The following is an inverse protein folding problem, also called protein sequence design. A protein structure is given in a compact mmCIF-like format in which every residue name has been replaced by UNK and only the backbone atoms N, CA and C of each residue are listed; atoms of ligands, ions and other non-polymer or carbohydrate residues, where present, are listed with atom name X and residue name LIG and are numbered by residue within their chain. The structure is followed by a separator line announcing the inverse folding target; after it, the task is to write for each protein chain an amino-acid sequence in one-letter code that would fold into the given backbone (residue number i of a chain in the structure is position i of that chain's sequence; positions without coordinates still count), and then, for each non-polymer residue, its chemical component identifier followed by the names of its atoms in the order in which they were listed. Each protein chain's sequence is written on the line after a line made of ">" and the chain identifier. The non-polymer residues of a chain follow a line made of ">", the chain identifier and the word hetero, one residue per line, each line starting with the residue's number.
data_IF_683560290358
#
_entry.id   IF_683560290358
#
_cell.length_a   1.000
_cell.length_b   1.000
_cell.length_c   1.000
_cell.angle_alpha   90.00
_cell.angle_beta   90.00
_cell.angle_gamma   90.00
#
_symmetry.space_group_name_H-M   'P 1'
#
loop_
_entity.id
_entity.type
_entity.pdbx_description
1 polymer ?
#
# COMPACT_ATOMS: atom_id res chain seq x y z
N UNK A 1 0.19 -38.16 -61.47
CA UNK A 1 0.78 -38.09 -60.09
C UNK A 1 0.81 -36.74 -60.29
N UNK A 2 -0.21 -35.81 -59.36
CA UNK A 2 -0.41 -34.29 -59.23
C UNK A 2 0.10 -34.30 -57.66
N UNK A 3 1.06 -34.28 -56.79
CA UNK A 3 1.35 -33.89 -55.53
C UNK A 3 0.94 -32.39 -55.22
N UNK A 4 -0.53 -32.46 -54.58
CA UNK A 4 -0.87 -30.93 -54.03
C UNK A 4 -0.48 -30.33 -52.53
N UNK A 5 0.73 -29.43 -52.73
CA UNK A 5 1.39 -29.04 -51.92
C UNK A 5 0.53 -27.75 -50.93
N UNK A 6 -0.20 -28.27 -49.52
CA UNK A 6 -1.00 -27.04 -48.93
C UNK A 6 0.26 -26.93 -48.51
N UNK A 7 0.15 -25.31 -47.99
CA UNK A 7 1.12 -24.61 -47.69
C UNK A 7 0.36 -24.66 -45.37
N UNK A 8 1.00 -24.80 -44.94
CA UNK A 8 0.59 -25.03 -43.32
C UNK A 8 0.89 -23.54 -42.93
N UNK A 9 0.02 -22.73 -42.39
CA UNK A 9 0.31 -21.38 -41.68
C UNK A 9 -0.04 -21.51 -40.51
N UNK A 10 1.02 -21.36 -39.86
CA UNK A 10 1.41 -21.50 -38.83
C UNK A 10 0.81 -20.20 -37.89
N UNK A 11 -0.39 -19.77 -37.45
CA UNK A 11 -0.37 -18.74 -36.59
C UNK A 11 -0.16 -18.57 -34.84
N UNK A 12 1.55 -18.01 -34.64
CA UNK A 12 2.04 -18.37 -33.50
C UNK A 12 1.55 -16.85 -32.69
N UNK A 13 0.41 -17.85 -31.62
CA UNK A 13 0.29 -16.75 -30.62
C UNK A 13 0.64 -16.37 -29.76
N UNK A 14 1.14 -14.78 -29.52
CA UNK A 14 2.18 -14.30 -28.69
C UNK A 14 1.12 -14.14 -26.90
N UNK A 15 1.58 -15.34 -26.11
CA UNK A 15 0.56 -14.61 -25.16
C UNK A 15 1.57 -13.47 -24.20
N UNK A 16 1.11 -12.21 -24.15
CA UNK A 16 1.42 -11.33 -23.23
C UNK A 16 0.94 -11.59 -22.03
N UNK A 17 1.98 -12.17 -21.10
CA UNK A 17 1.70 -12.43 -19.82
C UNK A 17 1.54 -10.93 -18.98
N UNK A 18 0.36 -10.92 -18.42
CA UNK A 18 0.35 -9.66 -17.78
C UNK A 18 0.76 -9.51 -16.74
N UNK A 19 2.53 -9.61 -16.08
CA UNK A 19 2.84 -9.27 -15.03
C UNK A 19 2.04 -8.76 -13.56
N UNK A 20 1.31 -9.86 -12.86
CA UNK A 20 0.78 -9.35 -11.67
C UNK A 20 1.68 -9.08 -10.48
N UNK A 21 2.05 -7.36 -10.56
CA UNK A 21 2.77 -7.25 -9.54
C UNK A 21 2.12 -7.29 -8.16
N UNK A 22 2.90 -7.38 -7.14
CA UNK A 22 1.55 -7.78 -5.54
C UNK A 22 2.12 -6.12 -5.09
N UNK A 23 1.59 -5.59 -4.39
CA UNK A 23 1.32 -4.14 -4.11
C UNK A 23 0.98 -4.14 -2.40
N UNK A 24 2.14 -3.65 -1.72
CA UNK A 24 2.34 -3.32 -0.40
C UNK A 24 1.12 -2.45 0.35
N UNK A 25 0.36 -2.58 1.28
CA UNK A 25 -0.72 -1.59 1.55
C UNK A 25 -1.01 -2.45 2.91
N UNK A 26 -0.33 -1.06 4.19
CA UNK A 26 -0.39 -1.37 6.03
C UNK A 26 -1.82 -1.10 5.74
N UNK A 27 -2.01 -2.06 6.94
CA UNK A 27 -3.46 -1.85 7.63
C UNK A 27 -3.29 -1.08 9.09
N UNK A 28 -3.98 -0.40 9.55
CA UNK A 28 -3.70 1.05 10.44
C UNK A 28 -4.07 0.01 12.13
N UNK A 29 -3.16 0.07 12.66
CA UNK A 29 -2.83 -0.29 13.72
C UNK A 29 -2.47 -2.03 13.52
N UNK A 30 -2.49 -2.12 12.54
CA UNK A 30 -1.64 -3.90 12.46
C UNK A 30 -0.67 -4.11 11.45
N UNK A 31 0.08 -5.02 10.45
CA UNK A 31 0.59 -5.00 9.68
C UNK A 31 0.79 -4.99 7.99
N UNK A 32 1.70 -4.77 7.80
CA UNK A 32 1.72 -4.51 5.78
C UNK A 32 1.46 -5.86 5.35
N UNK A 33 0.60 -5.83 4.58
CA UNK A 33 0.24 -6.76 3.18
C UNK A 33 0.15 -6.78 1.91
N UNK A 34 0.93 -8.00 0.99
CA UNK A 34 0.98 -7.94 -0.19
C UNK A 34 -0.26 -8.03 -0.99
N UNK A 35 -0.94 -7.23 -1.64
CA UNK A 35 -1.94 -7.66 -2.15
C UNK A 35 -2.01 -7.67 -4.16
N UNK A 36 -2.59 -8.43 -4.45
CA UNK A 36 -2.36 -8.86 -5.97
C UNK A 36 -3.13 -7.90 -6.60
N UNK A 37 -2.31 -7.01 -7.32
CA UNK A 37 -2.86 -5.75 -8.26
C UNK A 37 -3.83 -6.03 -8.98
N UNK A 38 -4.41 -7.36 -9.00
CA UNK A 38 -5.45 -7.72 -9.45
C UNK A 38 -7.23 -7.14 -8.98
N UNK A 39 -7.22 -6.67 -7.40
CA UNK A 39 -7.79 -6.35 -6.70
C UNK A 39 -7.95 -5.03 -7.22
N UNK A 40 -7.35 -3.81 -7.50
CA UNK A 40 -7.41 -2.62 -7.85
C UNK A 40 -6.65 -1.94 -7.17
N UNK A 41 -7.02 -0.60 -7.50
CA UNK A 41 -6.30 0.42 -6.73
C UNK A 41 -6.64 0.39 -5.43
N UNK A 42 -5.08 0.82 -4.49
CA UNK A 42 -4.87 0.69 -3.01
C UNK A 42 -5.50 1.58 -2.23
N UNK A 43 -6.75 0.99 -1.56
CA UNK A 43 -7.15 2.42 -0.53
C UNK A 43 -5.92 3.42 0.23
N UNK A 44 -6.04 4.76 -0.66
CA UNK A 44 -5.60 5.89 -0.38
C UNK A 44 -5.82 6.88 -0.85
N UNK A 45 -5.25 8.21 -0.36
CA UNK A 45 -5.70 9.39 -0.81
C UNK A 45 -6.27 10.08 0.48
N UNK A 46 -6.67 11.15 0.02
CA UNK A 46 -7.76 12.45 1.38
C UNK A 46 -8.95 13.29 0.50
N UNK A 47 -9.91 13.08 1.72
CA UNK A 47 -10.82 14.26 1.07
C UNK A 47 -12.03 13.22 1.06
N UNK A 48 -13.42 13.70 0.11
CA UNK A 48 -14.28 13.39 0.02
C UNK A 48 -14.38 11.34 -0.53
N UNK A 49 -13.60 11.16 -1.42
CA UNK A 49 -13.10 9.86 -1.85
C UNK A 49 -11.93 9.31 -1.69
N UNK A 50 -11.68 8.15 -1.94
CA UNK A 50 -10.75 7.75 -1.75
C UNK A 50 -9.76 7.46 -3.29
N UNK A 51 -8.47 7.31 -3.13
CA UNK A 51 -8.08 6.95 -4.43
C UNK A 51 -8.00 5.52 -5.45
N UNK A 52 -8.49 4.64 -4.44
CA UNK A 52 -8.57 2.94 -4.39
C UNK A 52 -9.73 2.49 -3.03
N UNK A 53 -9.98 1.54 -3.61
CA UNK A 53 -10.85 0.92 -2.26
C UNK A 53 -9.78 -0.37 -1.42
N UNK A 54 -9.20 -0.84 -2.73
CA UNK A 54 -8.44 -1.82 -2.39
C UNK A 54 -7.86 -2.34 -1.24
N UNK A 55 -8.18 -3.57 -0.40
CA UNK A 55 -7.79 -3.82 1.30
C UNK A 55 -7.94 -4.82 1.19
N UNK A 56 -6.30 -5.33 2.37
CA UNK A 56 -6.60 -7.03 2.68
C UNK A 56 -8.03 -7.39 2.63
N UNK A 57 -7.91 -8.99 2.03
CA UNK A 57 -8.99 -9.96 2.61
C UNK A 57 -8.74 -10.66 3.68
N UNK A 58 -9.50 -11.16 4.54
CA UNK A 58 -9.32 -12.13 5.15
C UNK A 58 -8.63 -13.69 4.98
N UNK A 59 -7.39 -13.87 5.58
CA UNK A 59 -6.16 -14.84 5.18
C UNK A 59 -5.29 -14.56 3.86
N UNK A 60 -5.33 -13.20 3.59
CA UNK A 60 -3.84 -12.74 3.14
C UNK A 60 -2.68 -12.52 4.33
N UNK A 61 -1.15 -12.78 3.68
CA UNK A 61 -0.57 -13.04 4.91
C UNK A 61 0.30 -11.65 4.87
N UNK A 62 0.98 -11.18 5.89
CA UNK A 62 1.66 -9.93 6.14
C UNK A 62 3.08 -10.06 5.35
N UNK A 63 3.46 -9.20 5.14
CA UNK A 63 4.86 -9.74 4.54
C UNK A 63 5.76 -8.73 4.82
N UNK A 64 5.30 -7.69 6.30
CA UNK A 64 6.23 -6.60 6.68
C UNK A 64 5.47 -6.48 7.51
N UNK A 65 6.45 -5.51 8.72
CA UNK A 65 5.37 -5.20 9.62
C UNK A 65 4.88 -5.65 10.99
N UNK A 66 5.09 -7.17 11.30
CA UNK A 66 4.46 -8.30 11.80
C UNK A 66 5.59 -8.61 12.99
N UNK A 67 3.95 -8.19 14.10
CA UNK A 67 4.83 -8.38 15.99
C UNK A 67 3.45 -9.00 16.65
N UNK A 68 4.39 -9.75 17.28
CA UNK A 68 3.35 -10.60 17.96
C UNK A 68 2.10 -9.59 18.98
N UNK A 69 1.80 -8.28 19.08
CA UNK A 69 1.13 -7.80 19.99
C UNK A 69 -0.22 -7.30 18.89
N UNK A 70 0.13 -7.28 17.21
CA UNK A 70 -0.73 -7.07 16.31
C UNK A 70 -2.05 -8.23 16.48
N UNK A 71 -3.48 -7.66 16.36
CA UNK A 71 -4.33 -8.37 16.04
C UNK A 71 -4.55 -9.44 15.19
N UNK A 72 -3.54 -8.96 14.12
CA UNK A 72 -3.46 -10.09 12.91
C UNK A 72 -2.56 -11.34 13.14
N UNK A 73 -1.76 -11.37 14.42
CA UNK A 73 -0.67 -12.31 15.00
C UNK A 73 -1.35 -13.49 15.09
N UNK A 74 -1.04 -14.70 14.85
CA UNK A 74 -1.43 -16.38 15.15
C UNK A 74 -0.32 -17.25 15.39
N UNK A 75 0.56 -16.36 16.39
CA UNK A 75 1.47 -17.07 16.85
C UNK A 75 2.79 -17.03 16.28
N UNK A 76 2.58 -17.03 15.04
CA UNK A 76 3.63 -17.42 14.10
C UNK A 76 3.84 -16.26 12.71
N UNK A 77 2.89 -15.79 12.12
CA UNK A 77 2.90 -14.49 10.99
C UNK A 77 1.64 -13.69 11.37
N UNK A 78 1.64 -12.85 10.60
CA UNK A 78 0.61 -12.15 10.55
C UNK A 78 -0.58 -12.57 9.81
N UNK A 79 -1.93 -12.95 9.70
CA UNK A 79 -2.84 -13.35 8.81
C UNK A 79 -4.35 -12.27 9.07
N UNK A 80 -4.42 -11.98 8.21
CA UNK A 80 -6.17 -10.84 8.14
C UNK A 80 -6.76 -11.96 8.54
N UNK A 81 -7.15 -11.49 9.53
CA UNK A 81 -8.76 -12.38 10.04
C UNK A 81 -9.90 -11.81 10.06
N UNK A 82 -10.06 -10.90 9.69
CA UNK A 82 -10.95 -10.71 8.43
C UNK A 82 -10.59 -9.61 7.25
N UNK A 83 -11.60 -8.89 6.86
CA UNK A 83 -11.73 -8.20 5.32
C UNK A 83 -11.42 -7.07 5.86
N UNK A 84 -10.23 -6.28 5.56
CA UNK A 84 -10.17 -4.68 5.72
C UNK A 84 -10.92 -4.05 4.69
N UNK A 85 -11.08 -3.38 5.58
CA UNK A 85 -12.20 -1.25 4.84
C UNK A 85 -11.49 -0.86 4.89
N UNK A 86 -11.88 -0.11 3.57
CA UNK A 86 -10.98 1.72 3.25
C UNK A 86 -12.14 2.36 3.92
N UNK A 87 -11.16 2.87 4.91
CA UNK A 87 -12.03 4.49 5.82
C UNK A 87 -11.23 5.02 6.01
N UNK A 88 -11.70 6.39 6.88
CA UNK A 88 -10.60 7.43 7.05
C UNK A 88 -10.03 6.99 8.40
N UNK A 89 -8.51 6.97 8.43
CA UNK A 89 -7.79 6.15 9.42
C UNK A 89 -7.26 7.87 10.37
N UNK A 90 -7.10 8.91 9.04
CA UNK A 90 -6.54 10.36 10.21
C UNK A 90 -7.27 11.61 9.53
N UNK A 91 -7.77 12.18 10.14
CA UNK A 91 -8.36 13.76 9.68
C UNK A 91 -9.36 13.36 8.64
N UNK A 92 -9.09 13.28 6.93
CA UNK A 92 -9.47 13.12 5.84
C UNK A 92 -8.37 12.57 4.86
N UNK A 93 -7.51 11.42 5.38
CA UNK A 93 -6.66 10.28 4.77
C UNK A 93 -7.29 8.72 5.11
N UNK A 94 -7.75 8.37 3.66
CA UNK A 94 -8.08 6.97 3.91
C UNK A 94 -6.91 5.97 4.24
N UNK A 95 -6.84 5.09 5.05
CA UNK A 95 -6.48 3.69 4.75
C UNK A 95 -7.37 2.47 5.13
N UNK A 96 -6.56 1.50 5.10
CA UNK A 96 -7.68 0.17 5.41
C UNK A 96 -7.45 -0.15 7.21
N UNK A 97 -8.26 -0.90 7.59
CA UNK A 97 -8.69 -0.65 8.99
C UNK A 97 -9.16 -2.15 8.99
N UNK A 98 -8.96 -2.90 9.98
CA UNK A 98 -9.64 -3.95 10.45
C UNK A 98 -10.72 -3.70 11.28
N UNK A 99 -12.17 -3.74 10.96
CA UNK A 99 -13.29 -3.23 11.26
C UNK A 99 -13.41 -3.65 13.22
N UNK A 100 -12.82 -4.70 13.49
CA UNK A 100 -12.97 -5.60 14.97
C UNK A 100 -12.30 -4.49 16.08
N UNK A 101 -11.02 -3.53 15.43
CA UNK A 101 -10.09 -3.05 15.94
C UNK A 101 -9.83 -1.57 15.73
N UNK A 102 -10.61 -0.97 14.80
CA UNK A 102 -10.86 -0.09 14.26
C UNK A 102 -11.97 0.99 15.53
N UNK A 103 -12.23 0.41 16.40
CA UNK A 103 -13.44 0.98 17.25
C UNK A 103 -12.48 1.48 18.41
N UNK A 104 -11.33 1.52 18.82
CA UNK A 104 -10.62 1.75 19.98
C UNK A 104 -10.35 3.19 19.63
N UNK A 105 -10.57 4.10 20.10
CA UNK A 105 -10.91 5.65 19.60
C UNK A 105 -9.17 6.19 19.70
N UNK A 106 -8.95 6.85 18.66
CA UNK A 106 -7.52 6.98 18.24
C UNK A 106 -6.95 7.60 19.51
N UNK A 107 -6.15 6.87 19.90
CA UNK A 107 -4.85 7.83 20.86
C UNK A 107 -4.24 8.52 19.84
N UNK A 108 -4.57 9.61 19.78
CA UNK A 108 -3.46 10.71 19.27
C UNK A 108 -1.99 10.12 19.77
N UNK A 109 -1.15 10.39 18.12
CA UNK A 109 0.24 10.17 18.31
C UNK A 109 0.80 11.29 19.28
N UNK A 110 1.61 10.64 20.34
CA UNK A 110 2.17 11.85 21.31
C UNK A 110 3.08 12.37 20.56
N UNK A 111 2.30 13.58 20.19
CA UNK A 111 3.32 14.62 19.40
C UNK A 111 3.85 15.41 20.50
N UNK A 112 5.10 14.30 21.43
CA UNK A 112 6.48 15.02 21.96
C UNK A 112 7.23 15.47 21.19
N UNK A 113 7.04 16.55 20.51
CA UNK A 113 8.16 17.40 20.16
C UNK A 113 8.47 18.15 20.87
N UNK A 114 9.71 17.37 21.59
CA UNK A 114 10.80 18.36 22.69
C UNK A 114 11.05 19.21 21.60
N UNK A 115 10.46 20.49 21.83
CA UNK A 115 10.64 21.85 21.49
C UNK A 115 11.76 22.30 21.97
N UNK A 116 13.44 22.02 21.53
CA UNK A 116 14.41 22.52 21.63
C UNK A 116 14.29 24.12 20.72
N UNK A 117 14.28 24.84 20.97
CA UNK A 117 14.10 25.87 20.43
C UNK A 117 15.40 26.29 20.78
N UNK A 118 16.67 26.31 19.67
CA UNK A 118 17.54 27.77 19.86
C UNK A 118 16.72 28.47 19.01
N UNK A 119 16.44 29.61 19.37
CA UNK A 119 16.21 30.72 18.51
C UNK A 119 17.10 31.28 17.59
N UNK A 120 16.16 30.98 16.50
CA UNK A 120 16.91 32.05 15.34
C UNK A 120 15.27 32.46 14.81
N UNK A 121 15.66 34.30 14.72
CA UNK A 121 14.69 34.82 14.25
C UNK A 121 14.13 35.11 13.00
N UNK A 122 12.70 34.83 12.46
CA UNK A 122 12.59 34.97 11.43
C UNK A 122 12.91 35.68 10.14
N UNK A 123 13.65 35.31 9.12
CA UNK A 123 13.41 36.39 7.97
C UNK A 123 12.58 35.35 7.17
N UNK A 124 11.61 35.80 7.04
CA UNK A 124 10.31 36.19 5.85
C UNK A 124 11.05 36.27 4.48
N UNK A 125 10.86 34.87 3.81
CA UNK A 125 11.02 34.59 2.36
C UNK A 125 9.66 34.36 1.70
N UNK A 126 9.23 34.73 0.39
CA UNK A 126 8.14 34.35 -0.18
C UNK A 126 8.30 32.62 -1.23
N UNK A 127 6.73 32.60 -1.00
CA UNK A 127 6.35 31.77 -2.11
C UNK A 127 7.13 31.74 -3.68
N UNK A 128 8.04 30.44 -3.86
CA UNK A 128 8.10 30.04 -5.04
C UNK A 128 8.59 28.64 -5.07
N UNK A 129 7.78 28.10 -5.79
CA UNK A 129 7.78 27.81 -7.46
C UNK A 129 9.27 26.68 -7.99
N UNK A 130 8.67 25.38 -7.91
CA UNK A 130 9.74 24.49 -8.58
C UNK A 130 10.94 23.41 -7.57
N UNK A 131 9.98 22.01 -8.06
CA UNK A 131 11.34 20.90 -7.72
C UNK A 131 11.24 19.72 -6.56
N UNK A 132 10.38 19.14 -6.56
CA UNK A 132 10.22 17.77 -5.95
C UNK A 132 11.13 16.83 -6.36
N UNK A 133 11.83 16.65 -5.88
CA UNK A 133 13.48 15.76 -6.68
C UNK A 133 12.47 14.38 -6.29
N UNK A 134 12.30 13.34 -7.40
CA UNK A 134 11.74 12.25 -7.46
C UNK A 134 12.62 11.78 -6.80
N UNK A 135 12.86 10.71 -5.50
CA UNK A 135 13.68 9.82 -5.04
C UNK A 135 13.98 8.68 -5.77
N UNK A 136 15.52 8.54 -6.08
CA UNK A 136 15.84 7.35 -6.82
C UNK A 136 15.64 6.33 -6.26
N UNK A 137 15.48 4.96 -7.47
CA UNK A 137 15.56 3.61 -7.23
C UNK A 137 16.96 3.17 -5.83
N UNK A 138 16.67 2.78 -4.95
CA UNK A 138 17.75 2.30 -4.15
C UNK A 138 18.27 1.20 -4.20
N UNK A 139 19.24 0.72 -4.95
CA UNK A 139 20.16 -0.55 -5.40
C UNK A 139 20.23 -1.24 -4.45
N UNK A 140 20.05 -2.54 -3.52
CA UNK A 140 20.51 -3.41 -2.37
C UNK A 140 21.74 -3.75 -2.71
N UNK A 141 22.71 -3.21 -1.57
CA UNK A 141 23.97 -3.76 -1.58
C UNK A 141 24.29 -4.63 -1.49
N UNK A 142 25.35 -5.50 -1.53
CA UNK A 142 25.23 -7.05 -1.82
C UNK A 142 25.46 -7.75 -0.49
#
# INVERSE_FOLDING_TARGET
>A
MVRLHLPIVLASLCSTGMATYDLPVSVQYDATYTIPSSRGAICSGAGKAPAGTACPLKGDVATADCHSYLFSFDGKQCTAKEDAKCAIVLGDTWGCVFPSVSGTTATPCPTTYESYTPDVTPAATKCGEDDYPTPAPTTPCP
#
